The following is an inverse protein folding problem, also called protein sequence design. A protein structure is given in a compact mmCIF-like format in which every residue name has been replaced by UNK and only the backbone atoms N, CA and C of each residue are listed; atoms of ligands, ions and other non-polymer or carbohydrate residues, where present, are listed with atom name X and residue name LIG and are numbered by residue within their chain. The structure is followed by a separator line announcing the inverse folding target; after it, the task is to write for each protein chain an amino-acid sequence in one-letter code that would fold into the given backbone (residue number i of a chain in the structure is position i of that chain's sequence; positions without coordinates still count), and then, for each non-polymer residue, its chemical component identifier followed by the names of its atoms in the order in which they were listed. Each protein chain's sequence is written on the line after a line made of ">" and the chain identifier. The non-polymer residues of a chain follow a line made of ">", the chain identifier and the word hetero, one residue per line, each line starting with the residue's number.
data_IF_431907372275
#
_entry.id   IF_431907372275
#
_cell.length_a   1.000
_cell.length_b   1.000
_cell.length_c   1.000
_cell.angle_alpha   90.00
_cell.angle_beta   90.00
_cell.angle_gamma   90.00
#
_symmetry.space_group_name_H-M   'P 1'
#
loop_
_entity.id
_entity.type
_entity.pdbx_description
1 polymer ?
#
# COMPACT_ATOMS: atom_id res chain seq x y z
N UNK A 1 9.18 -25.43 -10.42
CA UNK A 1 8.75 -24.41 -10.44
C UNK A 1 7.44 -23.49 -11.26
N UNK A 2 6.42 -23.89 -11.46
CA UNK A 2 5.41 -23.82 -12.28
C UNK A 2 4.67 -21.78 -12.45
N UNK A 3 4.50 -21.18 -13.63
CA UNK A 3 3.67 -20.30 -13.84
C UNK A 3 2.44 -20.22 -12.99
N UNK A 4 1.77 -19.31 -12.28
CA UNK A 4 0.27 -18.93 -11.25
C UNK A 4 -0.72 -19.43 -12.00
N UNK A 5 -0.53 -19.67 -13.63
CA UNK A 5 -2.10 -20.41 -14.08
C UNK A 5 -1.73 -21.69 -14.82
N UNK A 6 -0.34 -22.21 -14.58
CA UNK A 6 -0.69 -23.61 -14.70
C UNK A 6 -0.92 -24.69 -13.74
N UNK A 7 -1.74 -25.52 -14.44
CA UNK A 7 -2.21 -26.63 -14.48
C UNK A 7 -1.07 -28.01 -13.35
N UNK A 8 -1.18 -27.89 -12.40
CA UNK A 8 0.02 -28.97 -11.74
C UNK A 8 -0.70 -30.08 -11.27
N UNK A 9 -2.26 -30.89 -11.13
CA UNK A 9 -2.55 -31.67 -11.34
C UNK A 9 -4.09 -31.54 -11.57
N UNK A 10 -4.67 -32.79 -10.83
CA UNK A 10 -6.03 -32.59 -10.93
C UNK A 10 -6.52 -33.08 -9.21
N UNK A 11 -7.86 -33.37 -8.74
CA UNK A 11 -7.95 -33.55 -7.02
C UNK A 11 -7.78 -34.56 -6.85
N UNK A 12 -7.56 -35.19 -5.82
CA UNK A 12 -7.46 -36.70 -5.21
C UNK A 12 -8.85 -37.03 -5.31
N UNK A 13 -9.32 -38.46 -5.44
CA UNK A 13 -10.78 -38.50 -5.75
C UNK A 13 -11.59 -38.23 -3.83
N UNK A 14 -10.90 -38.89 -3.05
CA UNK A 14 -11.48 -38.45 -1.80
C UNK A 14 -11.58 -36.71 -1.52
N UNK A 15 -10.52 -36.02 -1.23
CA UNK A 15 -10.94 -34.39 -1.47
C UNK A 15 -11.91 -33.84 -2.88
N UNK A 16 -12.43 -34.88 -3.72
CA UNK A 16 -13.11 -34.23 -4.84
C UNK A 16 -14.52 -34.85 -4.02
N UNK A 17 -14.60 -36.06 -3.33
CA UNK A 17 -15.70 -36.42 -2.80
C UNK A 17 -16.38 -35.69 -1.83
N UNK A 18 -15.27 -35.20 -0.71
CA UNK A 18 -15.63 -34.40 0.31
C UNK A 18 -15.78 -32.66 -0.36
N UNK A 19 -15.27 -32.24 -0.92
CA UNK A 19 -15.94 -30.98 -1.57
C UNK A 19 -17.55 -31.18 -2.96
N UNK A 20 -17.84 -32.21 -2.90
CA UNK A 20 -18.91 -32.68 -3.76
C UNK A 20 -18.54 -32.01 -5.27
N UNK A 21 -17.50 -32.13 -6.09
CA UNK A 21 -16.83 -31.72 -7.38
C UNK A 21 -16.19 -32.47 -7.86
N UNK A 22 -16.02 -32.58 -9.39
CA UNK A 22 -15.23 -33.44 -10.23
C UNK A 22 -14.14 -33.91 -9.94
N UNK A 23 -13.09 -35.33 -9.92
CA UNK A 23 -12.15 -35.44 -10.01
C UNK A 23 -11.46 -34.68 -11.20
N UNK A 24 -12.01 -33.95 -12.12
CA UNK A 24 -11.54 -33.19 -13.05
C UNK A 24 -11.16 -32.22 -13.16
N UNK A 25 -11.67 -31.41 -12.00
CA UNK A 25 -11.15 -30.18 -11.74
C UNK A 25 -9.65 -30.02 -11.24
N UNK A 26 -9.38 -29.13 -12.06
CA UNK A 26 -7.84 -28.38 -11.87
C UNK A 26 -7.15 -27.98 -10.99
N UNK A 27 -6.11 -28.68 -10.35
CA UNK A 27 -5.43 -27.89 -9.12
C UNK A 27 -4.06 -26.69 -9.98
N UNK A 28 -4.57 -25.37 -9.90
CA UNK A 28 -3.51 -24.41 -10.82
C UNK A 28 -2.15 -24.23 -9.51
N UNK A 29 -0.88 -24.22 -9.89
CA UNK A 29 0.50 -23.19 -9.09
C UNK A 29 -0.33 -22.44 -8.38
N UNK A 30 -1.24 -21.06 -8.44
CA UNK A 30 -1.94 -19.86 -7.52
C UNK A 30 -0.67 -19.27 -7.78
N UNK A 31 -0.65 -18.22 -6.47
CA UNK A 31 0.10 -17.28 -6.27
C UNK A 31 0.29 -16.49 -5.17
N UNK A 32 1.21 -16.02 -4.19
CA UNK A 32 1.16 -15.44 -3.18
C UNK A 32 0.14 -14.15 -3.48
N UNK A 33 -0.31 -13.97 -1.86
CA UNK A 33 -1.93 -12.92 -1.49
C UNK A 33 -1.42 -11.57 -2.26
N UNK A 34 -0.53 -11.50 -2.27
CA UNK A 34 -0.09 -9.49 -2.86
C UNK A 34 -0.26 -9.51 -4.72
N UNK A 35 0.52 -10.94 -5.33
CA UNK A 35 0.55 -10.79 -6.45
C UNK A 35 -1.05 -11.31 -7.14
N UNK A 36 -1.86 -12.14 -6.38
CA UNK A 36 -2.95 -13.01 -6.73
C UNK A 36 -4.29 -11.94 -6.39
N UNK A 37 -4.12 -10.34 -5.32
CA UNK A 37 -4.89 -9.57 -4.99
C UNK A 37 -4.59 -8.53 -6.40
N UNK A 38 -3.25 -8.40 -6.81
CA UNK A 38 -2.85 -7.22 -7.72
C UNK A 38 -3.79 -8.14 -9.24
N UNK A 39 -3.45 -8.97 -9.67
CA UNK A 39 -4.72 -9.42 -10.59
C UNK A 39 -5.65 -9.54 -10.25
N UNK A 40 -6.53 -9.86 -9.07
CA UNK A 40 -8.03 -9.18 -8.85
C UNK A 40 -8.80 -7.45 -9.17
N UNK A 41 -7.21 -6.87 -8.65
CA UNK A 41 -7.20 -5.33 -8.74
C UNK A 41 -7.19 -5.20 -10.02
N UNK A 42 -6.82 -5.68 -11.29
CA UNK A 42 -6.34 -5.91 -12.38
C UNK A 42 -4.82 -5.21 -12.35
N UNK A 43 -4.31 -4.80 -11.55
CA UNK A 43 -2.61 -4.48 -11.71
C UNK A 43 -1.69 -4.98 -12.11
N UNK A 44 -2.07 -5.39 -13.20
CA UNK A 44 -1.09 -6.36 -14.35
C UNK A 44 -0.43 -5.22 -15.45
N UNK A 45 0.28 -5.68 -16.17
CA UNK A 45 1.59 -5.07 -16.97
C UNK A 45 2.53 -4.23 -16.77
N UNK A 46 2.74 -3.75 -17.43
CA UNK A 46 4.57 -2.69 -17.47
C UNK A 46 3.79 -1.47 -16.26
N UNK A 47 3.90 -0.65 -15.76
CA UNK A 47 3.59 0.59 -14.86
C UNK A 47 2.56 0.59 -13.85
N UNK A 48 1.46 -0.37 -13.80
CA UNK A 48 0.71 -0.73 -12.61
C UNK A 48 0.59 -0.51 -11.30
N UNK A 49 -0.08 0.13 -10.81
CA UNK A 49 0.09 0.41 -9.19
C UNK A 49 -0.85 0.44 -8.71
N UNK A 50 -0.75 -0.22 -7.18
CA UNK A 50 -1.61 -0.60 -6.17
C UNK A 50 -1.37 -0.41 -4.86
N UNK A 51 -2.13 0.67 -4.28
CA UNK A 51 -1.71 0.90 -2.59
C UNK A 51 -2.08 0.33 -1.95
N UNK A 52 -1.54 -0.43 -0.88
CA UNK A 52 -2.86 -1.14 0.16
C UNK A 52 -2.60 -0.57 1.51
N UNK A 53 -3.42 0.43 2.21
CA UNK A 53 -3.54 0.74 3.25
C UNK A 53 -4.30 0.24 4.53
N UNK A 54 -3.79 -0.90 4.78
CA UNK A 54 -4.27 -1.49 5.73
C UNK A 54 -3.50 -1.09 7.30
N UNK A 55 -2.86 -1.83 8.04
CA UNK A 55 -2.49 -1.57 9.75
C UNK A 55 -1.12 -1.19 9.16
N UNK A 56 -0.03 -1.82 7.94
CA UNK A 56 1.00 -1.88 7.55
C UNK A 56 0.50 -1.45 5.79
N UNK A 57 1.26 -0.38 5.43
CA UNK A 57 1.29 0.05 4.01
C UNK A 57 2.04 -0.94 2.82
N UNK A 58 1.61 -0.94 1.61
CA UNK A 58 2.09 -1.56 0.44
C UNK A 58 1.78 -0.75 -0.50
N UNK A 59 3.33 -0.46 -1.57
CA UNK A 59 3.08 -0.54 -2.65
C UNK A 59 3.36 -1.21 -3.61
N UNK A 60 2.43 -2.04 -4.70
CA UNK A 60 2.73 -2.58 -5.58
C UNK A 60 2.61 -2.02 -7.35
N UNK A 61 4.26 -2.58 -7.58
CA UNK A 61 4.34 -1.77 -9.00
C UNK A 61 4.61 -3.29 -10.31
N UNK A 62 3.48 -3.14 -10.80
CA UNK A 62 4.11 -4.36 -11.54
C UNK A 62 4.78 -3.96 -12.84
N UNK A 63 5.52 -4.51 -13.67
CA UNK A 63 7.22 -4.42 -14.43
C UNK A 63 7.10 -5.47 -15.43
N UNK A 64 6.89 -5.53 -16.81
CA UNK A 64 7.56 -6.33 -17.58
C UNK A 64 9.47 -6.75 -17.79
N UNK A 65 9.94 -6.16 -16.81
CA UNK A 65 11.10 -5.98 -16.52
C UNK A 65 11.68 -6.78 -15.38
N UNK A 66 12.45 -7.81 -15.19
CA UNK A 66 13.34 -7.30 -13.57
C UNK A 66 14.45 -6.47 -13.37
N UNK A 67 13.88 -5.93 -12.03
CA UNK A 67 14.68 -4.98 -12.02
C UNK A 67 15.24 -5.05 -10.49
N UNK A 68 16.18 -4.46 -9.67
CA UNK A 68 16.41 -4.45 -8.64
C UNK A 68 17.36 -3.22 -8.18
N UNK A 69 16.47 -2.31 -7.22
CA UNK A 69 17.35 -1.15 -6.99
C UNK A 69 18.25 -0.79 -6.41
N UNK A 70 19.29 -0.18 -6.12
CA UNK A 70 20.84 -0.32 -6.08
C UNK A 70 20.64 -0.56 -4.19
N UNK A 71 20.26 -0.34 -3.48
CA UNK A 71 19.81 0.00 -2.28
C UNK A 71 19.23 -1.60 -1.44
N UNK A 72 18.78 -2.17 -2.47
CA UNK A 72 17.49 -3.54 -2.11
C UNK A 72 16.30 -2.62 -1.03
N UNK A 73 16.03 -1.60 -1.64
CA UNK A 73 15.23 -0.45 -0.85
C UNK A 73 13.51 -1.29 -1.40
N UNK A 74 13.31 -1.82 -2.24
CA UNK A 74 12.22 -2.75 -2.95
C UNK A 74 12.39 -4.10 -3.01
N UNK A 75 11.28 -4.74 -2.44
CA UNK A 75 11.25 -6.29 -2.55
C UNK A 75 11.04 -6.20 -4.32
N UNK A 76 11.61 -7.54 -5.11
CA UNK A 76 11.89 -7.58 -6.41
C UNK A 76 11.14 -8.51 -6.43
N UNK A 77 9.89 -9.42 -7.03
CA UNK A 77 9.09 -10.85 -7.33
C UNK A 77 8.75 -11.38 -8.29
N UNK A 78 8.82 -12.36 -8.54
CA UNK A 78 7.69 -12.93 -9.86
C UNK A 78 6.42 -12.03 -9.54
N UNK A 79 5.48 -11.55 -10.37
CA UNK A 79 4.40 -11.46 -10.73
C UNK A 79 3.11 -12.70 -11.37
N UNK A 80 2.31 -13.00 -10.96
CA UNK A 80 1.38 -13.80 -11.36
C UNK A 80 0.61 -13.76 -12.44
N UNK A 81 0.79 -12.62 -13.58
CA UNK A 81 0.73 -12.79 -14.81
C UNK A 81 2.00 -12.78 -15.67
N UNK A 82 2.88 -13.78 -15.38
CA UNK A 82 4.51 -14.21 -16.36
C UNK A 82 5.52 -12.87 -16.27
N UNK A 83 5.07 -12.34 -15.29
CA UNK A 83 5.86 -10.80 -15.67
C UNK A 83 6.96 -10.99 -13.66
N UNK A 84 7.40 -9.55 -13.57
CA UNK A 84 7.48 -9.17 -12.08
C UNK A 84 7.12 -7.65 -11.67
N UNK A 85 7.53 -8.20 -10.32
CA UNK A 85 6.95 -6.80 -9.12
C UNK A 85 8.02 -6.01 -8.23
N UNK A 86 7.63 -4.89 -8.48
CA UNK A 86 8.82 -4.35 -6.81
C UNK A 86 7.80 -4.07 -5.95
N UNK A 87 7.91 -4.10 -4.42
CA UNK A 87 6.83 -4.04 -3.76
C UNK A 87 8.00 -2.96 -2.52
N UNK A 88 6.87 -1.63 -1.99
CA UNK A 88 7.41 -1.18 -1.18
C UNK A 88 6.60 -1.68 0.25
N UNK A 89 7.00 -1.67 1.03
CA UNK A 89 6.42 -2.18 2.79
C UNK A 89 6.85 -1.32 3.22
N UNK A 90 5.69 -0.52 4.20
CA UNK A 90 5.55 0.67 4.90
C UNK A 90 5.19 -0.30 6.24
N UNK A 91 5.58 -0.58 7.71
CA UNK A 91 5.39 -0.87 8.93
C UNK A 91 4.05 -0.57 9.36
N UNK A 92 4.09 0.92 9.52
CA UNK A 92 2.85 1.34 9.90
C UNK A 92 2.09 2.81 9.20
N UNK A 93 1.08 2.01 8.74
CA UNK A 93 -0.10 2.92 7.66
C UNK A 93 -0.79 3.46 8.31
N UNK A 94 -2.20 3.05 8.09
CA UNK A 94 -3.47 3.24 9.04
C UNK A 94 -3.41 3.13 10.02
N UNK A 95 -2.25 2.34 10.88
CA UNK A 95 -2.26 1.85 11.92
C UNK A 95 -1.36 3.44 12.43
N UNK A 96 -1.21 4.16 12.03
CA UNK A 96 -0.27 5.54 12.80
C UNK A 96 -1.97 6.16 12.79
N UNK A 97 -2.45 6.61 12.06
CA UNK A 97 -3.60 7.18 12.14
C UNK A 97 -4.75 6.44 13.11
N UNK A 98 -4.82 5.33 13.32
CA UNK A 98 -5.38 4.61 14.47
C UNK A 98 -4.91 4.70 15.61
N UNK A 99 -3.51 4.55 15.96
CA UNK A 99 -2.78 5.40 17.02
C UNK A 99 -3.05 7.07 17.43
N UNK A 100 -3.22 7.82 16.04
CA UNK A 100 -3.43 9.33 16.52
C UNK A 100 -4.80 9.32 16.83
N UNK A 101 -5.71 9.47 16.47
CA UNK A 101 -6.75 8.88 16.81
C UNK A 101 -7.51 8.13 17.83
N UNK A 102 -6.90 7.03 18.47
CA UNK A 102 -7.66 6.39 19.37
C UNK A 102 -6.49 6.50 20.71
N UNK A 103 -5.31 6.70 20.81
CA UNK A 103 -3.90 6.79 21.73
C UNK A 103 -4.13 8.43 22.15
N UNK A 104 -3.63 9.44 21.21
CA UNK A 104 -3.32 10.75 21.23
C UNK A 104 -4.87 11.25 21.27
N UNK A 105 -5.81 11.45 20.57
CA UNK A 105 -6.89 12.40 20.35
C UNK A 105 -7.98 11.62 21.51
N UNK A 106 -8.33 10.52 21.24
CA UNK A 106 -9.36 9.63 22.22
C UNK A 106 -10.35 9.72 21.57
N UNK A 107 -10.57 9.52 20.28
CA UNK A 107 -11.87 9.53 19.49
C UNK A 107 -11.66 8.48 18.26
N UNK A 108 -13.07 8.04 18.10
CA UNK A 108 -12.76 7.41 16.71
C UNK A 108 -13.66 7.56 15.90
N UNK A 109 -14.11 9.45 15.59
CA UNK A 109 -14.88 9.46 15.21
C UNK A 109 -13.92 10.38 13.73
N UNK A 110 -13.26 9.32 12.73
CA UNK A 110 -12.50 10.07 11.83
C UNK A 110 -12.98 10.99 10.97
N UNK A 111 -13.91 11.02 10.80
CA UNK A 111 -14.72 12.03 9.65
C UNK A 111 -14.69 13.28 10.29
N UNK A 112 -15.27 13.60 11.88
CA UNK A 112 -15.35 14.50 12.15
C UNK A 112 -13.75 15.22 12.42
N UNK A 113 -12.86 14.49 12.85
CA UNK A 113 -11.62 15.27 12.73
C UNK A 113 -11.23 15.30 11.72
N UNK A 114 -11.09 14.58 10.42
CA UNK A 114 -10.56 14.32 9.46
C UNK A 114 -11.41 16.44 8.62
N UNK A 115 -12.59 16.78 9.10
CA UNK A 115 -13.78 17.71 8.63
C UNK A 115 -12.97 19.03 9.14
N UNK A 116 -11.67 19.01 10.29
CA UNK A 116 -11.36 20.16 10.38
C UNK A 116 -10.28 20.93 9.77
N UNK A 117 -9.71 19.84 9.13
CA UNK A 117 -8.57 20.26 7.48
C UNK A 117 -9.54 20.67 6.61
N UNK A 118 -8.70 21.84 6.58
CA UNK A 118 -9.80 23.22 5.54
C UNK A 118 -9.02 23.24 4.76
N UNK A 119 -7.45 22.76 4.29
CA UNK A 119 -6.60 23.19 3.17
C UNK A 119 -5.71 22.39 3.08
N UNK A 120 -5.33 21.88 2.17
CA UNK A 120 -4.38 20.96 1.76
C UNK A 120 -2.84 21.61 0.71
N UNK A 121 -2.03 21.16 1.73
CA UNK A 121 -0.62 21.48 0.51
C UNK A 121 0.03 23.24 1.90
N UNK A 122 -0.55 23.57 2.86
CA UNK A 122 -0.31 24.57 3.35
C UNK A 122 -0.01 24.44 5.08
N UNK A 123 0.57 23.15 5.53
CA UNK A 123 0.88 22.60 6.37
C UNK A 123 2.19 22.70 6.48
N UNK A 124 2.80 23.23 8.17
CA UNK A 124 3.98 23.48 8.43
C UNK A 124 4.49 22.35 9.43
N UNK A 125 3.82 21.28 9.94
CA UNK A 125 3.98 20.48 10.57
C UNK A 125 4.18 18.97 9.61
N UNK A 126 5.47 18.30 10.04
CA UNK A 126 5.36 16.95 9.26
C UNK A 126 5.78 15.62 10.67
N UNK A 127 5.40 14.72 9.66
CA UNK A 127 4.96 13.50 11.03
C UNK A 127 5.94 12.26 9.70
N UNK A 128 7.28 12.06 10.61
CA UNK A 128 7.38 10.54 9.97
C UNK A 128 6.99 9.43 11.05
N UNK A 129 6.36 8.32 10.17
CA UNK A 129 5.30 7.37 10.51
C UNK A 129 5.77 5.98 11.12
N UNK A 130 7.07 6.13 11.62
CA UNK A 130 7.97 5.10 11.35
C UNK A 130 8.08 4.98 13.59
N UNK A 131 6.22 4.69 13.68
CA UNK A 131 5.90 4.02 14.61
C UNK A 131 6.64 2.76 15.39
N UNK A 132 7.01 1.56 14.84
CA UNK A 132 7.72 0.35 14.66
C UNK A 132 8.70 -0.16 13.91
N UNK A 133 9.72 1.00 13.45
CA UNK A 133 10.87 1.46 12.24
C UNK A 133 10.03 1.15 11.50
N UNK A 134 11.24 1.15 10.34
CA UNK A 134 10.57 1.02 8.79
C UNK A 134 11.29 0.28 8.14
N UNK A 135 10.58 -0.93 7.13
CA UNK A 135 11.30 -1.26 6.17
C UNK A 135 11.72 -1.15 4.84
N UNK A 136 11.03 -0.59 3.82
CA UNK A 136 11.30 0.20 2.76
C UNK A 136 10.56 1.61 3.00
N UNK A 137 11.64 2.79 2.48
CA UNK A 137 12.89 1.92 1.40
C UNK A 137 13.71 2.19 2.61
N UNK A 138 13.82 2.13 3.87
CA UNK A 138 15.21 3.11 4.97
C UNK A 138 15.69 1.77 5.11
N UNK A 139 14.87 0.42 5.49
CA UNK A 139 15.63 -0.99 6.08
C UNK A 139 16.11 -0.38 7.37
N UNK A 140 15.19 0.68 7.95
CA UNK A 140 16.17 0.82 9.66
C UNK A 140 14.87 0.67 10.56
N UNK A 141 15.15 -1.06 11.34
CA UNK A 141 14.51 -1.10 12.82
C UNK A 141 14.07 -0.26 13.58
N UNK A 142 15.26 1.02 13.86
CA UNK A 142 15.17 1.72 14.84
C UNK A 142 14.98 3.27 14.86
N UNK A 143 14.29 3.65 13.20
CA UNK A 143 13.29 4.38 13.31
C UNK A 143 12.36 4.80 14.22
N UNK A 144 12.01 5.62 14.42
CA UNK A 144 11.13 6.18 15.44
C UNK A 144 10.24 7.54 14.85
N UNK A 145 8.71 7.46 15.53
CA UNK A 145 7.86 8.36 14.82
C UNK A 145 8.10 9.83 15.33
N UNK A 146 7.72 10.50 14.74
CA UNK A 146 8.69 11.74 15.31
C UNK A 146 7.45 13.32 14.29
N UNK A 147 7.06 14.20 15.17
CA UNK A 147 6.59 15.61 14.55
C UNK A 147 7.84 16.40 14.13
N UNK A 148 8.22 17.21 13.23
CA UNK A 148 8.54 18.09 13.17
C UNK A 148 8.11 19.96 12.52
N UNK A 149 8.53 20.57 13.13
CA UNK A 149 8.01 21.89 12.24
C UNK A 149 6.82 22.52 13.12
N UNK A 150 6.35 22.28 14.54
CA UNK A 150 5.83 22.89 15.43
C UNK A 150 5.96 23.93 15.94
N UNK A 151 5.17 25.05 16.04
CA UNK A 151 5.22 26.30 16.64
C UNK A 151 3.90 26.57 17.86
N UNK A 152 3.80 27.55 18.84
CA UNK A 152 2.73 27.73 19.31
C UNK A 152 1.28 27.77 18.52
N UNK A 153 1.20 27.74 17.02
CA UNK A 153 0.07 28.61 16.69
C UNK A 153 -0.66 26.82 15.78
N UNK A 154 0.62 25.56 15.87
CA UNK A 154 0.21 24.65 15.57
C UNK A 154 -1.25 24.03 16.31
N UNK A 155 -2.42 23.64 15.18
CA UNK A 155 -3.46 23.28 16.14
C UNK A 155 -3.27 21.52 15.79
N UNK A 156 -4.80 21.72 16.45
CA UNK A 156 -4.68 19.71 17.08
C UNK A 156 -5.38 19.13 15.19
N UNK A 157 -5.53 20.36 14.21
CA UNK A 157 -6.17 20.01 12.70
C UNK A 157 -4.70 19.61 11.99
N UNK A 158 -3.60 20.44 12.11
CA UNK A 158 -2.69 20.35 11.46
C UNK A 158 -1.82 19.33 11.54
N UNK A 159 -1.97 18.75 13.06
CA UNK A 159 -1.21 17.76 13.54
C UNK A 159 -1.96 16.14 13.04
N UNK A 160 -3.27 16.29 12.76
CA UNK A 160 -4.11 15.43 12.38
C UNK A 160 -3.59 15.35 10.57
N UNK A 161 -3.50 16.11 10.06
CA UNK A 161 -3.01 16.39 8.78
C UNK A 161 -1.58 15.74 8.31
N UNK A 162 -1.01 16.12 9.25
CA UNK A 162 0.31 15.83 9.09
C UNK A 162 0.92 13.86 9.37
N UNK A 163 -0.53 13.26 10.20
CA UNK A 163 -0.13 12.06 9.72
C UNK A 163 -0.57 10.91 8.59
N UNK A 164 -1.81 11.88 8.10
CA UNK A 164 -2.35 11.24 7.16
C UNK A 164 -1.21 11.84 5.71
N UNK A 165 -0.45 13.06 5.73
CA UNK A 165 0.37 13.12 5.15
C UNK A 165 1.83 12.60 4.80
N UNK A 166 2.05 11.95 6.23
CA UNK A 166 3.56 11.52 6.78
C UNK A 166 3.57 9.93 5.97
N UNK A 167 2.17 9.41 6.46
CA UNK A 167 2.13 8.19 5.71
C UNK A 167 1.70 8.12 3.90
N UNK A 168 1.63 9.36 3.57
CA UNK A 168 1.45 9.63 2.09
C UNK A 168 3.08 9.59 1.18
N UNK A 169 3.51 10.57 2.06
CA UNK A 169 5.14 10.89 1.76
C UNK A 169 6.33 9.60 1.67
N UNK A 170 5.94 8.30 3.07
CA UNK A 170 6.86 7.70 3.40
C UNK A 170 5.97 6.19 1.77
N UNK A 171 4.99 6.05 1.62
CA UNK A 171 5.06 5.77 0.74
C UNK A 171 5.59 6.52 -1.01
N UNK A 172 5.57 7.43 -1.14
CA UNK A 172 6.19 8.21 -1.94
C UNK A 172 7.56 8.02 -2.07
N UNK A 173 8.45 7.86 -1.00
CA UNK A 173 10.09 7.42 -1.32
C UNK A 173 10.03 5.89 -2.14
N UNK A 174 9.00 5.40 -1.47
CA UNK A 174 9.10 3.75 -2.12
C UNK A 174 8.84 4.10 -3.80
N UNK A 175 7.53 4.76 -4.18
CA UNK A 175 7.75 5.14 -5.82
C UNK A 175 8.30 6.01 -6.46
N UNK A 176 9.67 6.36 -5.15
CA UNK A 176 10.85 7.66 -6.03
C UNK A 176 11.59 6.39 -6.54
N UNK A 177 11.94 5.42 -5.33
CA UNK A 177 12.78 4.55 -5.83
C UNK A 177 12.20 3.33 -7.42
N UNK A 178 11.20 3.19 -7.66
CA UNK A 178 10.66 2.63 -8.50
C UNK A 178 11.15 3.58 -10.10
N UNK A 179 10.19 5.03 -9.57
CA UNK A 179 10.44 5.90 -11.15
C UNK A 179 12.18 5.95 -11.08
N UNK A 180 13.19 5.68 -10.36
CA UNK A 180 14.95 5.78 -10.54
C UNK A 180 15.26 4.65 -11.21
N UNK A 181 14.32 3.81 -11.24
CA UNK A 181 14.32 2.43 -12.32
C UNK A 181 13.69 2.48 -13.62
N UNK A 182 13.38 3.80 -13.90
CA UNK A 182 12.83 3.77 -15.10
C UNK A 182 11.41 3.33 -15.38
N UNK A 183 10.74 3.13 -14.35
CA UNK A 183 9.18 2.45 -14.57
C UNK A 183 8.26 3.89 -14.38
N UNK A 184 7.34 4.13 -15.40
CA UNK A 184 6.30 4.82 -15.43
C UNK A 184 5.35 4.80 -14.86
N UNK A 185 4.73 5.50 -13.68
CA UNK A 185 3.67 5.09 -13.26
C UNK A 185 2.84 6.58 -13.16
N UNK A 186 1.34 6.58 -13.68
CA UNK A 186 0.65 7.54 -13.59
C UNK A 186 -0.62 7.71 -13.01
N UNK A 187 -0.59 6.32 -12.37
CA UNK A 187 -2.26 6.43 -11.73
C UNK A 187 -1.46 4.87 -10.54
N UNK A 188 -2.70 4.95 -9.73
CA UNK A 188 -2.72 3.97 -8.78
C UNK A 188 -4.08 3.42 -8.23
N UNK A 189 -4.25 2.11 -8.37
CA UNK A 189 -5.41 2.04 -6.70
C UNK A 189 -5.20 1.92 -6.09
N UNK A 190 -5.99 2.13 -4.99
CA UNK A 190 -6.16 2.00 -3.90
C UNK A 190 -7.16 0.90 -3.27
N UNK A 191 -6.57 0.37 -1.71
CA UNK A 191 -7.32 -0.53 -1.30
C UNK A 191 -7.01 -0.30 0.58
N UNK A 192 -8.04 -1.71 1.48
CA UNK A 192 -7.77 -1.48 2.84
C UNK A 192 -8.76 0.02 3.20
N UNK A 193 -8.30 -0.88 4.54
CA UNK A 193 -9.14 0.67 5.45
C UNK A 193 -8.90 1.83 5.45
N UNK A 194 -8.02 2.51 5.18
CA UNK A 194 -7.50 3.88 4.74
C UNK A 194 -8.11 4.57 3.39
N UNK A 195 -8.39 3.25 2.53
CA UNK A 195 -8.77 3.87 0.89
C UNK A 195 -10.41 4.36 1.75
N UNK A 196 -10.70 4.64 2.84
CA UNK A 196 -12.36 4.58 3.09
C UNK A 196 -12.11 6.34 2.90
N UNK A 197 -11.26 6.90 3.42
CA UNK A 197 -11.22 8.36 3.98
C UNK A 197 -11.01 8.65 2.37
N UNK A 198 -12.08 9.72 1.83
CA UNK A 198 -12.01 10.50 0.61
C UNK A 198 -10.57 11.80 1.00
N UNK A 199 -10.99 11.79 1.92
CA UNK A 199 -9.39 13.39 2.21
C UNK A 199 -7.93 12.58 2.19
N UNK A 200 -7.90 11.64 2.62
CA UNK A 200 -6.82 10.26 2.47
C UNK A 200 -6.60 10.27 1.20
N UNK A 201 -7.44 9.79 0.24
CA UNK A 201 -7.23 9.70 -0.77
C UNK A 201 -6.57 10.73 -1.96
N UNK A 202 -7.36 11.80 -1.67
CA UNK A 202 -6.47 13.23 -1.91
C UNK A 202 -5.31 13.44 -1.52
N UNK A 203 -4.93 13.23 -0.22
CA UNK A 203 -3.74 13.41 -0.04
C UNK A 203 -2.89 12.76 -0.61
N UNK A 204 -2.99 11.63 -1.19
CA UNK A 204 -2.28 10.25 -1.47
C UNK A 204 -2.26 10.81 -3.15
N UNK A 205 -3.37 11.19 -3.65
CA UNK A 205 -2.98 11.49 -4.79
C UNK A 205 -2.18 13.05 -5.40
N UNK A 206 -2.16 13.94 -4.05
CA UNK A 206 -1.43 15.02 -3.99
C UNK A 206 0.16 15.11 -4.34
N UNK A 207 0.24 13.76 -2.70
CA UNK A 207 2.09 13.78 -2.75
C UNK A 207 2.19 12.68 -3.73
N UNK A 208 1.97 11.93 -4.42
CA UNK A 208 2.03 11.35 -4.60
C UNK A 208 2.18 11.25 -6.43
N UNK A 209 1.74 12.86 -7.05
CA UNK A 209 1.69 13.11 -8.22
C UNK A 209 0.71 12.00 -9.13
N UNK A 210 -0.34 11.16 -8.69
CA UNK A 210 -0.72 10.18 -9.54
C UNK A 210 -2.37 10.22 -9.30
N UNK A 211 -3.20 9.78 -10.08
CA UNK A 211 -4.37 9.70 -10.47
C UNK A 211 -4.90 8.39 -9.24
N UNK A 212 -5.59 8.53 -8.95
CA UNK A 212 -5.77 7.32 -7.85
C UNK A 212 -7.10 7.13 -8.13
N UNK A 213 -7.21 5.36 -8.82
CA UNK A 213 -8.23 5.25 -8.77
C UNK A 213 -9.24 4.08 -7.73
N UNK A 214 -10.11 4.16 -7.42
CA UNK A 214 -11.08 3.29 -6.58
C UNK A 214 -11.62 1.60 -6.85
N UNK A 215 -11.55 1.15 -6.21
CA UNK A 215 -11.78 -0.50 -6.48
C UNK A 215 -13.04 -0.63 -5.75
N UNK A 216 -13.69 -1.45 -6.85
CA UNK A 216 -15.63 -1.49 -6.26
C UNK A 216 -15.08 -2.41 -5.20
N UNK A 217 -14.71 -3.46 -5.05
CA UNK A 217 -14.50 -4.18 -3.67
C UNK A 217 -13.39 -3.68 -2.49
N UNK A 218 -14.02 -3.69 -1.12
CA UNK A 218 -13.09 -2.78 0.07
C UNK A 218 -11.84 -3.75 0.32
N UNK A 219 -11.87 -4.87 -0.24
CA UNK A 219 -11.11 -5.93 0.12
C UNK A 219 -9.92 -5.97 -1.00
N UNK A 220 -8.80 -5.71 -1.37
CA UNK A 220 -8.07 -6.07 -2.44
C UNK A 220 -7.23 -7.67 -2.18
#
# INVERSE_FOLDING_TARGET
>A
IYESYEAVGTLLPEVAAELGVSTDVKVVAGAGDNAAAAVGTGTVGDGRCNISLGTSGTIFISSEKFGVDKFNALHAFAHADGHYHLMGCMLSAASCNKWWMDEIIGTKDYAAEQKQIEKLGENHVYFLPYLMGERSPHNDPNARATFIGMTMDTTRADMTQAVLEGVAFALRDSLEVARALGIHIERTKICGGGAKSPLWKKIIANVMNLKVDVIESEEG
#
